data_IF_627125489199
#
_entry.id   IF_627125489199
#
_cell.length_a   1.000
_cell.length_b   1.000
_cell.length_c   1.000
_cell.angle_alpha   90.00
_cell.angle_beta   90.00
_cell.angle_gamma   90.00
#
_symmetry.space_group_name_H-M   'P 1'
#
loop_
_entity.id
_entity.type
_entity.pdbx_description
1 polymer ?
#
# COMPACT_ATOMS: atom_id res chain seq x y z
N UNK A 1 15.63 51.75 -34.45
CA UNK A 1 16.42 50.25 -34.30
C UNK A 1 15.88 49.29 -34.38
N UNK A 2 15.79 48.61 -35.78
CA UNK A 2 15.28 47.67 -36.03
C UNK A 2 16.53 46.36 -35.74
N UNK A 3 15.95 44.93 -35.51
CA UNK A 3 16.85 43.99 -35.80
C UNK A 3 16.13 42.47 -35.34
N UNK A 4 15.72 42.68 -36.49
CA UNK A 4 15.17 40.57 -36.90
C UNK A 4 16.46 39.71 -36.94
N UNK A 5 16.22 38.55 -36.41
CA UNK A 5 16.56 37.61 -36.76
C UNK A 5 16.45 36.19 -35.76
N UNK A 6 16.16 35.23 -35.75
CA UNK A 6 15.80 34.09 -37.06
C UNK A 6 15.71 33.00 -36.26
N UNK A 7 14.93 32.25 -37.45
CA UNK A 7 14.68 31.07 -37.90
C UNK A 7 15.65 29.77 -37.97
N UNK A 8 15.14 28.58 -37.28
CA UNK A 8 14.76 27.35 -37.91
C UNK A 8 15.03 26.18 -37.15
N UNK A 9 14.10 25.36 -37.14
CA UNK A 9 14.23 23.74 -37.58
C UNK A 9 14.48 22.85 -36.45
N UNK A 10 13.59 21.94 -36.25
CA UNK A 10 13.77 20.05 -36.30
C UNK A 10 14.11 19.43 -34.90
N UNK A 11 13.01 18.62 -35.16
CA UNK A 11 12.95 17.70 -33.77
C UNK A 11 11.61 16.36 -34.38
N UNK A 12 12.12 15.46 -34.99
CA UNK A 12 11.09 14.62 -34.98
C UNK A 12 9.80 13.46 -34.66
N UNK A 13 8.76 13.30 -35.20
CA UNK A 13 7.36 12.33 -34.62
C UNK A 13 8.47 11.17 -33.68
N UNK A 14 7.96 10.60 -32.54
CA UNK A 14 7.55 9.45 -32.53
C UNK A 14 6.34 8.81 -32.07
N UNK A 15 5.50 8.45 -32.65
CA UNK A 15 3.74 7.88 -32.48
C UNK A 15 3.79 6.27 -32.42
N UNK A 16 3.58 5.59 -31.24
CA UNK A 16 3.45 4.42 -30.93
C UNK A 16 2.03 4.83 -29.65
N UNK A 17 0.84 4.44 -30.22
CA UNK A 17 0.67 2.89 -30.88
C UNK A 17 0.56 1.94 -29.79
N UNK A 18 0.33 1.90 -28.79
CA UNK A 18 0.09 0.78 -28.02
C UNK A 18 -1.77 0.23 -27.74
N UNK A 19 -2.07 -0.50 -28.48
CA UNK A 19 -3.23 -1.74 -28.57
C UNK A 19 -3.22 -1.83 -27.44
N UNK A 20 -4.60 -2.28 -26.46
CA UNK A 20 -5.76 -3.32 -26.26
C UNK A 20 -5.50 -4.31 -25.89
N UNK A 21 -6.17 -4.39 -24.54
CA UNK A 21 -5.62 -5.60 -23.90
C UNK A 21 -7.01 -5.47 -22.49
N UNK A 22 -7.97 -5.86 -22.93
CA UNK A 22 -9.63 -6.37 -22.37
C UNK A 22 -8.99 -7.74 -21.85
N UNK A 23 -9.20 -8.17 -20.30
CA UNK A 23 -10.04 -9.00 -20.30
C UNK A 23 -10.32 -9.28 -18.28
N UNK A 24 -11.67 -9.36 -18.06
CA UNK A 24 -12.53 -9.62 -16.74
C UNK A 24 -11.73 -10.97 -16.40
N UNK A 25 -11.88 -10.66 -14.85
CA UNK A 25 -12.56 -11.74 -13.86
C UNK A 25 -12.76 -11.24 -12.42
N UNK A 26 -14.08 -10.39 -12.22
CA UNK A 26 -14.23 -10.58 -11.03
C UNK A 26 -14.70 -12.07 -10.57
N UNK A 27 -14.08 -11.92 -9.33
CA UNK A 27 -14.39 -13.15 -8.09
C UNK A 27 -14.86 -12.18 -7.23
N UNK A 28 -16.58 -12.94 -7.40
CA UNK A 28 -17.50 -13.07 -6.15
C UNK A 28 -17.51 -14.16 -5.28
N UNK A 29 -16.96 -13.27 -3.56
CA UNK A 29 -16.97 -14.52 -2.59
C UNK A 29 -18.39 -13.94 -2.31
N UNK A 30 -19.23 -15.22 -2.38
CA UNK A 30 -20.23 -15.59 -1.87
C UNK A 30 -20.67 -16.66 -0.60
N UNK A 31 -20.72 -16.26 0.61
CA UNK A 31 -21.08 -17.16 1.66
C UNK A 31 -22.36 -18.14 1.18
N UNK A 32 -22.04 -19.39 2.24
CA UNK A 32 -22.78 -20.36 3.01
C UNK A 32 -22.24 -20.08 4.68
N UNK A 33 -23.02 -20.16 5.34
CA UNK A 33 -24.05 -21.28 5.71
C UNK A 33 -23.69 -22.50 6.19
N UNK A 34 -23.46 -23.37 7.12
CA UNK A 34 -24.58 -23.29 8.46
C UNK A 34 -23.92 -24.37 9.21
N UNK A 35 -24.46 -25.04 10.19
CA UNK A 35 -24.69 -26.08 11.32
C UNK A 35 -23.56 -25.94 12.18
N UNK A 36 -24.11 -25.68 13.25
CA UNK A 36 -24.81 -25.87 14.57
C UNK A 36 -24.16 -27.72 14.62
N UNK A 37 -23.91 -27.55 15.92
CA UNK A 37 -24.17 -29.23 16.70
C UNK A 37 -23.72 -28.82 18.47
N UNK A 38 -24.49 -28.21 19.04
CA UNK A 38 -23.97 -28.87 20.16
C UNK A 38 -24.04 -30.06 20.62
N UNK A 39 -22.69 -30.93 21.86
CA UNK A 39 -22.77 -31.47 22.57
C UNK A 39 -22.21 -31.37 23.95
N UNK A 40 -23.26 -31.37 24.68
CA UNK A 40 -23.20 -31.30 26.30
C UNK A 40 -22.78 -32.73 26.29
N UNK A 41 -21.37 -32.70 27.73
CA UNK A 41 -22.09 -33.56 28.71
C UNK A 41 -20.78 -33.68 29.66
N UNK A 42 -21.78 -33.17 30.88
CA UNK A 42 -21.84 -33.15 32.56
C UNK A 42 -20.92 -34.27 32.99
N UNK A 43 -19.52 -34.47 33.72
CA UNK A 43 -19.79 -35.16 35.00
C UNK A 43 -18.71 -34.37 35.66
N UNK A 44 -18.72 -33.62 36.50
CA UNK A 44 -18.89 -34.12 38.12
C UNK A 44 -17.59 -34.81 38.64
N UNK A 45 -16.62 -34.27 39.59
CA UNK A 45 -16.77 -34.18 40.82
C UNK A 45 -16.14 -35.22 41.79
N UNK A 46 -15.03 -34.23 42.75
CA UNK A 46 -14.85 -34.34 44.09
C UNK A 46 -13.39 -34.61 44.75
N UNK A 47 -13.93 -33.48 45.58
CA UNK A 47 -12.99 -33.73 46.74
C UNK A 47 -11.70 -34.01 47.04
N UNK A 48 -10.94 -32.53 47.76
CA UNK A 48 -9.49 -33.48 48.87
C UNK A 48 -8.64 -31.74 49.01
N UNK A 49 -9.21 -31.19 50.20
CA UNK A 49 -8.55 -30.46 50.72
C UNK A 49 -7.25 -31.17 51.87
N UNK A 50 -6.74 -30.08 52.11
CA UNK A 50 -5.06 -29.76 52.43
C UNK A 50 -4.01 -30.21 53.37
N UNK A 51 -2.79 -29.22 52.86
CA UNK A 51 -1.89 -29.97 53.97
C UNK A 51 -1.21 -30.65 54.17
N UNK A 52 0.67 -30.61 53.96
CA UNK A 52 1.45 -29.94 54.83
C UNK A 52 2.91 -30.00 54.22
N UNK A 53 3.61 -29.00 54.59
CA UNK A 53 5.26 -29.02 55.00
C UNK A 53 5.58 -29.25 53.93
N UNK A 54 6.40 -28.33 53.65
CA UNK A 54 7.67 -27.80 53.65
C UNK A 54 9.06 -28.77 53.90
N UNK A 55 9.62 -28.84 52.29
CA UNK A 55 11.03 -28.92 52.38
C UNK A 55 11.73 -28.80 51.04
N UNK A 56 12.84 -27.92 50.94
CA UNK A 56 13.54 -27.39 49.69
C UNK A 56 13.25 -25.82 48.88
N UNK A 57 13.70 -25.15 48.76
CA UNK A 57 15.16 -24.79 49.36
C UNK A 57 16.63 -25.42 48.35
N UNK A 58 16.69 -24.73 47.63
CA UNK A 58 17.89 -25.18 47.00
C UNK A 58 17.96 -25.72 45.64
N UNK A 59 17.86 -25.24 44.71
CA UNK A 59 18.29 -25.64 43.30
C UNK A 59 17.56 -24.31 42.30
N UNK A 60 18.70 -23.29 42.67
CA UNK A 60 19.05 -22.10 41.53
C UNK A 60 20.66 -21.68 41.88
N UNK A 61 21.69 -23.18 41.31
CA UNK A 61 23.07 -22.88 40.93
C UNK A 61 23.14 -24.00 39.87
N UNK A 62 23.92 -23.83 38.98
CA UNK A 62 25.11 -24.73 38.72
C UNK A 62 24.52 -25.74 37.44
N UNK A 63 23.20 -24.97 36.66
CA UNK A 63 23.26 -25.08 34.97
C UNK A 63 24.37 -24.78 34.16
N UNK A 64 25.62 -24.57 34.07
CA UNK A 64 26.66 -24.84 33.20
C UNK A 64 26.84 -26.28 32.87
N UNK A 65 25.91 -26.78 32.21
CA UNK A 65 25.41 -28.20 31.37
C UNK A 65 26.82 -27.80 30.43
N UNK A 66 28.04 -29.14 31.09
CA UNK A 66 28.92 -29.03 29.82
C UNK A 66 28.45 -29.21 28.62
N UNK A 67 28.82 -28.08 27.96
CA UNK A 67 28.82 -27.82 26.23
C UNK A 67 29.38 -28.96 25.92
N UNK A 68 28.47 -29.99 25.52
CA UNK A 68 28.46 -31.13 24.34
C UNK A 68 28.80 -30.74 23.40
N UNK A 69 29.95 -31.13 23.41
CA UNK A 69 30.34 -30.67 21.76
C UNK A 69 29.70 -30.94 20.74
N UNK A 70 28.52 -30.07 20.41
CA UNK A 70 27.57 -29.65 19.42
C UNK A 70 28.33 -29.72 18.16
N UNK A 71 27.64 -30.44 17.42
CA UNK A 71 28.10 -31.04 16.09
C UNK A 71 27.91 -29.44 15.20
N UNK A 72 28.65 -29.03 15.02
CA UNK A 72 28.55 -27.58 14.55
C UNK A 72 28.14 -27.91 12.96
N UNK A 73 27.01 -27.73 12.84
CA UNK A 73 26.57 -28.23 11.40
C UNK A 73 26.31 -27.56 10.25
N UNK A 74 26.56 -25.91 10.69
CA UNK A 74 26.50 -24.85 9.59
C UNK A 74 28.00 -23.87 10.60
N UNK A 75 28.23 -23.27 9.70
CA UNK A 75 29.25 -22.24 9.99
C UNK A 75 29.14 -20.29 8.87
N UNK A 76 29.11 -19.29 9.11
CA UNK A 76 29.43 -18.34 8.55
C UNK A 76 30.77 -17.70 9.12
N UNK A 77 31.24 -16.57 8.27
CA UNK A 77 32.29 -16.02 8.87
C UNK A 77 31.77 -14.33 7.75
N UNK A 78 31.20 -13.51 8.76
CA UNK A 78 31.39 -12.06 8.47
C UNK A 78 32.19 -11.69 7.24
N UNK A 79 32.53 -11.11 6.28
CA UNK A 79 32.77 -10.78 4.99
C UNK A 79 32.96 -11.65 3.60
N UNK A 80 32.56 -13.08 3.96
CA UNK A 80 32.46 -13.79 3.18
C UNK A 80 31.76 -13.27 1.80
N UNK A 81 31.24 -12.49 1.61
CA UNK A 81 30.57 -11.85 0.36
C UNK A 81 28.96 -12.19 0.25
N UNK A 82 28.66 -12.60 1.25
CA UNK A 82 26.96 -13.12 1.64
C UNK A 82 26.24 -11.59 1.25
N UNK A 83 24.77 -11.83 1.03
CA UNK A 83 24.02 -10.77 0.32
C UNK A 83 23.29 -10.93 2.36
N UNK A 84 23.47 -10.71 2.64
CA UNK A 84 22.82 -10.78 4.20
C UNK A 84 22.54 -9.62 4.73
N UNK A 85 21.29 -9.29 5.27
CA UNK A 85 20.55 -8.09 5.37
C UNK A 85 21.86 -7.73 6.96
N UNK A 86 22.10 -6.82 7.73
CA UNK A 86 22.86 -6.24 8.34
C UNK A 86 24.79 -6.42 8.03
N UNK A 87 24.94 -6.72 7.31
CA UNK A 87 26.19 -8.00 6.87
C UNK A 87 27.14 -6.08 6.47
N UNK A 88 26.96 -5.54 5.71
CA UNK A 88 27.65 -4.41 5.73
C UNK A 88 27.81 -3.69 6.32
N UNK A 89 27.00 -3.37 7.69
CA UNK A 89 26.84 -2.48 8.42
C UNK A 89 27.91 -3.15 9.61
N UNK A 90 27.22 -4.49 9.92
CA UNK A 90 28.56 -5.25 11.14
C UNK A 90 30.17 -5.19 10.64
N UNK A 91 29.99 -5.21 9.02
CA UNK A 91 31.72 -5.34 8.43
C UNK A 91 32.05 -3.95 8.72
N UNK A 92 31.68 -2.88 8.11
CA UNK A 92 32.03 -1.81 8.88
C UNK A 92 32.76 -1.30 10.25
N UNK A 93 31.44 -1.99 11.00
CA UNK A 93 31.46 -1.63 12.57
C UNK A 93 32.92 -2.39 12.79
N UNK A 94 33.41 -3.70 12.70
CA UNK A 94 34.37 -4.30 12.35
C UNK A 94 35.15 -3.78 11.87
N UNK A 95 35.70 -3.49 11.14
CA UNK A 95 36.74 -2.47 10.41
C UNK A 95 36.77 -1.18 11.17
N UNK A 96 35.91 -0.79 11.49
CA UNK A 96 36.02 0.76 12.42
C UNK A 96 36.59 0.50 13.65
N UNK A 97 36.12 -0.67 14.12
CA UNK A 97 36.70 -1.15 15.45
C UNK A 97 37.81 -1.60 15.69
N UNK A 98 38.95 -2.03 14.56
CA UNK A 98 39.48 -2.82 14.77
C UNK A 98 39.75 -4.13 15.04
N UNK A 99 38.44 -4.53 14.93
CA UNK A 99 38.30 -6.04 15.66
C UNK A 99 37.66 -7.04 14.40
N UNK A 100 38.64 -8.48 15.05
CA UNK A 100 38.24 -9.32 13.47
C UNK A 100 36.53 -10.13 13.33
N UNK A 101 36.57 -10.07 11.87
CA UNK A 101 35.22 -10.28 11.60
C UNK A 101 34.61 -11.57 12.92
N UNK A 102 33.12 -11.14 13.05
CA UNK A 102 32.56 -12.07 13.86
C UNK A 102 32.11 -13.74 13.57
N UNK A 103 32.26 -14.55 13.81
CA UNK A 103 31.94 -16.22 13.26
C UNK A 103 30.70 -16.40 13.99
N UNK A 104 29.94 -17.16 13.47
CA UNK A 104 28.83 -17.55 13.53
C UNK A 104 28.65 -19.17 13.50
N UNK A 105 28.21 -20.16 14.22
CA UNK A 105 28.04 -21.69 14.50
C UNK A 105 26.25 -21.56 14.81
N UNK A 106 25.90 -22.48 14.02
CA UNK A 106 25.02 -22.99 13.75
C UNK A 106 24.99 -24.75 14.22
N UNK A 107 24.23 -24.89 15.43
CA UNK A 107 23.21 -26.47 15.41
C UNK A 107 21.99 -26.80 15.40
N UNK A 108 21.47 -27.72 14.49
CA UNK A 108 20.07 -28.31 14.83
C UNK A 108 20.10 -28.80 16.10
N UNK A 109 18.95 -28.42 16.88
CA UNK A 109 18.53 -29.39 17.92
C UNK A 109 16.86 -29.72 18.10
N UNK A 110 17.06 -30.59 18.43
CA UNK A 110 15.81 -31.44 18.71
C UNK A 110 15.85 -31.32 20.13
N UNK A 111 14.97 -30.95 20.69
CA UNK A 111 15.12 -30.52 22.24
C UNK A 111 13.45 -30.97 22.65
N UNK A 112 12.63 -30.83 21.64
CA UNK A 112 10.89 -30.53 22.10
C UNK A 112 10.37 -31.67 21.57
N UNK A 113 9.34 -32.20 22.96
CA UNK A 113 8.32 -33.34 22.36
C UNK A 113 7.52 -32.60 21.80
N UNK A 114 7.41 -32.78 20.45
CA UNK A 114 6.87 -32.19 19.30
C UNK A 114 7.16 -31.93 18.26
N UNK A 115 8.50 -32.16 18.20
CA UNK A 115 9.22 -32.55 16.57
C UNK A 115 9.76 -31.50 15.84
N UNK A 116 9.83 -29.89 16.15
CA UNK A 116 9.77 -29.08 15.31
C UNK A 116 11.39 -29.07 15.75
N UNK A 117 11.79 -29.24 14.51
CA UNK A 117 13.81 -28.63 14.42
C UNK A 117 14.16 -27.40 14.61
N UNK A 118 14.69 -26.69 15.77
CA UNK A 118 15.37 -25.83 16.22
C UNK A 118 16.58 -25.68 15.93
N UNK A 119 17.15 -24.55 15.36
CA UNK A 119 18.39 -23.84 15.70
C UNK A 119 18.83 -23.36 16.46
N UNK A 120 20.02 -23.69 17.01
CA UNK A 120 21.04 -22.98 18.01
C UNK A 120 22.00 -22.32 17.47
N UNK A 121 22.01 -21.05 17.30
CA UNK A 121 23.25 -20.00 16.77
C UNK A 121 23.60 -19.30 17.84
N UNK A 122 25.46 -19.65 17.72
CA UNK A 122 25.93 -19.33 18.58
C UNK A 122 27.29 -18.15 17.65
N UNK A 123 27.00 -16.71 18.08
CA UNK A 123 28.29 -15.77 18.01
C UNK A 123 29.31 -15.74 18.60
N UNK A 124 30.65 -16.11 18.13
CA UNK A 124 31.84 -15.69 18.95
C UNK A 124 32.24 -13.94 18.06
N UNK A 125 31.96 -13.11 19.09
CA UNK A 125 32.24 -12.05 18.45
C UNK A 125 34.02 -11.30 19.38
N UNK A 126 35.34 -12.09 18.61
CA UNK A 126 36.46 -11.59 19.13
C UNK A 126 36.65 -10.43 19.49
N UNK A 127 37.34 -9.76 20.56
CA UNK A 127 37.79 -8.80 20.82
C UNK A 127 39.03 -8.34 20.29
N UNK A 128 39.48 -7.21 20.45
CA UNK A 128 40.60 -6.67 19.42
C UNK A 128 42.55 -7.47 19.69
N UNK A 129 42.64 -7.45 18.32
CA UNK A 129 43.95 -8.75 18.39
C UNK A 129 45.28 -8.25 19.25
N UNK A 130 45.26 -6.92 19.71
CA UNK A 130 45.96 -6.79 20.92
C UNK A 130 45.95 -7.25 21.99
N UNK A 131 47.28 -8.16 22.70
CA UNK A 131 47.48 -9.00 23.81
C UNK A 131 45.78 -9.22 25.19
N UNK A 132 45.64 -10.73 24.93
CA UNK A 132 45.14 -11.63 25.93
C UNK A 132 43.86 -10.91 26.83
N UNK A 133 43.76 -9.56 26.75
CA UNK A 133 42.44 -9.34 27.85
C UNK A 133 41.37 -9.33 27.22
N UNK A 134 41.06 -9.29 25.74
CA UNK A 134 39.45 -8.61 25.52
C UNK A 134 38.77 -9.48 25.50
N UNK A 135 37.61 -9.35 26.34
CA UNK A 135 36.77 -10.56 26.64
C UNK A 135 35.88 -10.58 25.27
N UNK A 136 35.97 -12.01 24.76
CA UNK A 136 35.06 -12.49 23.95
C UNK A 136 33.72 -12.83 24.64
N UNK A 137 32.94 -12.44 23.64
CA UNK A 137 31.43 -12.22 23.94
C UNK A 137 31.16 -13.36 22.86
N UNK A 138 30.41 -14.14 23.98
CA UNK A 138 29.43 -15.73 22.89
C UNK A 138 28.20 -15.03 23.71
N UNK A 139 26.95 -15.09 22.27
CA UNK A 139 25.79 -15.11 22.76
C UNK A 139 24.60 -16.62 21.93
N UNK A 140 23.77 -16.72 22.51
CA UNK A 140 22.90 -17.58 21.86
C UNK A 140 21.66 -17.54 21.24
N UNK A 141 21.19 -17.79 19.93
CA UNK A 141 19.77 -17.80 20.03
C UNK A 141 19.17 -18.67 19.45
N UNK A 142 17.76 -18.60 19.67
CA UNK A 142 16.94 -19.84 19.61
C UNK A 142 16.17 -19.94 17.99
N UNK A 143 15.75 -20.14 17.18
CA UNK A 143 15.16 -20.11 16.03
C UNK A 143 14.68 -21.17 15.54
N UNK A 144 13.84 -20.83 14.77
CA UNK A 144 12.95 -22.05 13.46
C UNK A 144 13.75 -22.27 12.23
N UNK A 145 14.55 -21.30 12.05
CA UNK A 145 15.39 -21.19 10.51
C UNK A 145 16.76 -20.60 10.71
N UNK A 146 17.44 -21.23 10.17
CA UNK A 146 19.09 -20.56 10.14
C UNK A 146 19.05 -18.91 10.02
N UNK A 147 18.42 -19.08 8.83
CA UNK A 147 18.56 -17.41 7.90
C UNK A 147 17.90 -16.84 8.55
N UNK A 148 17.09 -17.08 9.44
CA UNK A 148 16.04 -15.79 10.36
C UNK A 148 17.06 -15.50 11.64
N UNK A 149 17.84 -17.05 11.78
CA UNK A 149 18.49 -16.70 13.01
C UNK A 149 19.97 -16.02 13.45
N UNK A 150 20.65 -16.12 11.77
CA UNK A 150 21.31 -15.38 11.58
C UNK A 150 21.01 -14.04 11.58
N UNK A 151 20.23 -13.53 11.18
CA UNK A 151 19.88 -11.99 10.53
C UNK A 151 19.44 -11.82 12.61
N UNK A 152 18.91 -11.79 13.04
CA UNK A 152 18.85 -11.72 14.80
C UNK A 152 20.08 -11.79 15.18
N UNK A 153 21.14 -12.46 15.03
CA UNK A 153 22.66 -12.78 15.75
C UNK A 153 23.37 -11.78 14.98
N UNK A 154 22.86 -10.85 14.12
CA UNK A 154 23.76 -9.99 12.85
C UNK A 154 22.97 -8.54 13.82
N UNK A 155 22.18 -8.51 14.02
CA UNK A 155 21.01 -7.31 14.51
C UNK A 155 21.55 -7.25 16.22
N UNK A 156 21.71 -8.33 16.58
CA UNK A 156 22.39 -7.99 18.07
C UNK A 156 23.95 -8.17 18.40
N UNK A 157 24.23 -8.25 17.05
CA UNK A 157 25.70 -7.89 17.47
C UNK A 157 26.18 -6.77 17.12
N UNK A 158 25.14 -5.80 16.58
CA UNK A 158 24.84 -4.77 16.22
C UNK A 158 24.13 -3.41 17.62
N UNK A 159 23.46 -4.28 17.69
CA UNK A 159 22.26 -3.72 19.06
C UNK A 159 24.08 -3.52 20.40
N UNK A 160 24.25 -5.12 20.60
CA UNK A 160 25.21 -4.69 21.91
C UNK A 160 26.27 -3.54 21.99
N UNK A 161 26.02 -2.35 22.81
CA UNK A 161 26.84 -1.45 22.41
C UNK A 161 28.10 -1.57 22.80
N UNK A 162 29.38 -1.16 21.85
CA UNK A 162 30.64 -1.63 22.50
C UNK A 162 30.68 -1.33 24.14
N UNK A 163 31.14 -2.31 24.61
CA UNK A 163 31.52 -2.06 25.89
C UNK A 163 33.18 -1.16 26.26
N UNK A 164 32.98 0.23 26.24
CA UNK A 164 33.58 1.16 26.14
C UNK A 164 34.10 1.31 27.28
N UNK A 165 35.25 0.62 27.49
CA UNK A 165 35.81 0.97 28.95
C UNK A 165 35.40 2.07 29.16
N UNK A 166 34.87 3.12 30.06
CA UNK A 166 34.36 4.80 30.57
C UNK A 166 35.93 4.91 30.53
N UNK A 167 36.12 5.88 29.58
CA UNK A 167 37.08 6.96 30.01
C UNK A 167 36.98 7.40 31.35
N UNK A 168 37.51 7.13 31.85
CA UNK A 168 37.20 8.35 33.51
C UNK A 168 37.61 9.47 33.29
N UNK A 169 37.02 10.70 32.63
CA UNK A 169 36.94 11.94 33.45
C UNK A 169 37.57 12.74 31.62
N UNK A 170 36.50 12.75 31.26
CA UNK A 170 36.59 14.33 30.24
C UNK A 170 35.16 15.12 30.28
N UNK A 171 35.06 16.08 31.21
CA UNK A 171 33.28 16.92 31.51
C UNK A 171 33.50 17.42 29.57
N UNK A 172 34.01 17.31 28.79
CA UNK A 172 33.78 18.00 27.40
C UNK A 172 32.46 17.17 26.89
N UNK A 173 32.98 15.88 27.16
CA UNK A 173 32.04 14.46 25.82
C UNK A 173 30.56 14.68 26.78
N UNK A 174 29.67 15.18 27.46
CA UNK A 174 28.79 15.29 27.73
C UNK A 174 27.80 16.39 27.20
N UNK A 175 28.32 17.65 27.31
CA UNK A 175 27.87 18.38 26.36
C UNK A 175 27.43 18.15 24.99
N UNK A 176 28.97 17.98 23.91
CA UNK A 176 28.59 17.19 22.92
C UNK A 176 27.46 16.12 22.75
N UNK A 177 27.05 15.22 23.23
CA UNK A 177 26.62 14.68 23.29
C UNK A 177 24.73 14.80 23.69
N UNK A 178 24.54 16.01 25.06
CA UNK A 178 23.69 16.51 25.24
C UNK A 178 23.02 17.53 23.73
N UNK A 179 23.64 18.00 23.29
CA UNK A 179 23.71 18.93 22.20
C UNK A 179 23.47 18.27 20.79
N UNK A 180 23.69 16.64 21.01
CA UNK A 180 23.77 15.96 19.88
C UNK A 180 22.04 15.33 19.89
N UNK A 181 21.91 14.92 21.26
CA UNK A 181 20.42 14.27 21.63
C UNK A 181 19.59 15.97 21.14
N UNK A 182 19.54 16.83 21.18
CA UNK A 182 18.51 17.95 20.69
C UNK A 182 18.71 18.42 19.54
N UNK A 183 19.74 17.90 19.19
CA UNK A 183 19.39 18.07 17.56
C UNK A 183 18.41 17.10 17.29
N UNK A 184 19.02 15.93 17.71
CA UNK A 184 17.63 14.43 16.97
C UNK A 184 16.51 14.80 17.56
N UNK A 185 16.19 15.19 18.39
CA UNK A 185 14.58 15.71 18.71
C UNK A 185 14.17 17.18 18.10
N UNK A 186 14.96 17.75 18.08
CA UNK A 186 14.63 18.80 17.12
C UNK A 186 14.54 18.66 15.35
N UNK A 187 15.21 17.46 14.52
CA UNK A 187 14.99 16.89 13.71
C UNK A 187 13.25 15.97 14.16
N UNK A 188 13.73 15.00 14.68
CA UNK A 188 12.24 14.28 14.92
C UNK A 188 11.02 15.15 14.86
N UNK A 189 10.91 16.50 15.27
CA UNK A 189 10.09 17.25 15.44
C UNK A 189 9.35 17.70 13.92
N UNK A 190 10.61 18.23 13.37
CA UNK A 190 10.48 18.92 11.93
C UNK A 190 9.77 18.00 10.87
N UNK A 191 10.57 16.38 11.35
CA UNK A 191 10.38 15.48 10.38
C UNK A 191 8.62 15.01 10.70
N UNK A 192 8.23 14.71 11.78
CA UNK A 192 6.74 14.98 12.63
C UNK A 192 5.53 15.90 11.68
N UNK A 193 6.31 17.16 11.90
CA UNK A 193 4.94 17.95 11.22
C UNK A 193 5.04 18.15 10.04
N UNK A 194 5.99 18.11 9.50
CA UNK A 194 6.19 17.32 7.65
C UNK A 194 5.27 16.44 7.39
N UNK A 195 5.56 15.34 8.25
CA UNK A 195 4.35 14.36 7.92
C UNK A 195 3.02 14.61 7.88
N UNK A 196 2.92 15.27 9.31
CA UNK A 196 1.42 15.88 9.56
C UNK A 196 1.01 16.22 8.22
N UNK A 197 1.60 17.55 7.51
CA UNK A 197 0.99 18.38 6.79
C UNK A 197 0.94 17.29 5.51
N UNK A 198 1.67 16.27 5.20
CA UNK A 198 1.43 15.48 4.00
C UNK A 198 0.02 14.59 3.95
N UNK A 199 -0.21 14.19 5.48
CA UNK A 199 -0.99 13.11 6.03
C UNK A 199 -2.44 14.21 5.41
N UNK A 200 -2.45 15.88 5.81
CA UNK A 200 -3.62 16.09 5.57
C UNK A 200 -3.88 17.16 4.53
N UNK A 201 -2.59 17.00 3.04
CA UNK A 201 -3.10 16.92 2.43
C UNK A 201 -3.61 15.96 1.46
N UNK A 202 -3.32 14.71 1.58
CA UNK A 202 -3.75 13.03 1.04
C UNK A 202 -4.89 13.57 1.61
N UNK A 203 -5.49 13.85 2.83
CA UNK A 203 -6.97 14.12 3.25
C UNK A 203 -7.66 14.66 2.11
N UNK A 204 -7.52 16.00 2.19
CA UNK A 204 -7.81 16.65 0.87
C UNK A 204 -8.10 16.05 -0.01
N UNK A 205 -6.91 15.87 -1.05
CA UNK A 205 -7.24 15.07 -2.25
C UNK A 205 -8.21 14.16 -2.13
N UNK A 206 -8.05 13.05 -1.10
CA UNK A 206 -8.92 12.33 -0.95
C UNK A 206 -10.55 12.60 -1.07
N UNK A 207 -10.72 13.73 0.03
CA UNK A 207 -12.40 14.07 -0.58
C UNK A 207 -12.44 14.86 -1.75
N UNK A 208 -11.56 15.50 -2.30
CA UNK A 208 -11.10 15.64 -3.71
C UNK A 208 -11.70 14.82 -5.09
N UNK A 209 -10.67 14.31 -5.11
CA UNK A 209 -11.55 12.82 -5.29
C UNK A 209 -12.62 12.08 -5.52
N UNK A 210 -13.16 11.63 -4.27
CA UNK A 210 -14.54 11.63 -3.77
C UNK A 210 -15.55 12.18 -4.77
N UNK A 211 -15.64 13.87 -4.86
CA UNK A 211 -16.28 15.03 -4.92
C UNK A 211 -16.39 14.40 -6.80
N UNK A 212 -15.08 14.64 -7.16
CA UNK A 212 -14.82 14.39 -8.52
C UNK A 212 -15.08 12.78 -9.58
N UNK A 213 -15.19 11.65 -8.82
CA UNK A 213 -16.25 10.99 -9.30
C UNK A 213 -17.79 10.80 -8.64
N UNK A 214 -17.88 11.58 -7.82
CA UNK A 214 -19.58 12.18 -7.62
C UNK A 214 -20.27 12.61 -8.79
N UNK A 215 -19.63 14.08 -9.42
CA UNK A 215 -19.90 14.72 -10.35
C UNK A 215 -19.97 13.91 -11.79
N UNK A 216 -19.00 12.96 -11.88
CA UNK A 216 -18.47 11.63 -12.90
C UNK A 216 -19.54 11.01 -13.00
N UNK A 217 -20.24 10.35 -11.90
CA UNK A 217 -21.21 9.39 -12.12
C UNK A 217 -22.32 10.06 -12.36
N UNK A 218 -23.05 11.38 -12.26
CA UNK A 218 -23.85 11.93 -12.52
C UNK A 218 -23.28 12.65 -13.75
N UNK A 219 -23.18 12.98 -14.50
CA UNK A 219 -22.38 12.81 -15.68
C UNK A 219 -22.59 11.69 -16.86
N UNK A 220 -22.44 10.86 -16.48
CA UNK A 220 -22.42 9.81 -16.63
C UNK A 220 -23.90 9.43 -16.70
N UNK A 221 -24.74 8.83 -15.95
CA UNK A 221 -26.38 8.83 -16.10
C UNK A 221 -27.16 9.92 -17.08
N UNK A 222 -26.31 11.54 -16.92
CA UNK A 222 -26.78 12.13 -18.03
C UNK A 222 -26.72 11.58 -19.07
N UNK A 223 -25.04 11.35 -19.67
CA UNK A 223 -25.17 10.62 -21.00
C UNK A 223 -25.48 9.19 -21.30
N UNK A 224 -26.00 8.78 -20.26
CA UNK A 224 -27.41 6.98 -20.44
C UNK A 224 -27.84 8.00 -20.99
N UNK A 225 -28.65 8.52 -20.31
CA UNK A 225 -30.19 8.82 -20.15
C UNK A 225 -30.62 9.60 -21.70
N UNK A 226 -29.80 10.46 -21.95
CA UNK A 226 -29.70 10.74 -23.27
C UNK A 226 -29.85 9.87 -24.80
N UNK A 227 -28.81 9.14 -24.45
CA UNK A 227 -28.56 8.30 -25.53
C UNK A 227 -29.66 7.10 -25.29
N UNK A 228 -30.35 6.90 -24.41
CA UNK A 228 -31.46 6.22 -24.17
C UNK A 228 -32.54 7.09 -25.55
N UNK A 229 -33.04 8.39 -24.85
CA UNK A 229 -33.31 9.26 -26.21
C UNK A 229 -33.48 8.97 -27.31
N UNK A 230 -32.37 9.36 -27.53
CA UNK A 230 -31.53 8.98 -28.90
C UNK A 230 -32.02 7.83 -29.86
N UNK A 231 -31.31 6.98 -28.76
CA UNK A 231 -31.85 5.33 -29.88
C UNK A 231 -33.68 5.47 -29.92
N UNK A 232 -34.65 6.05 -28.55
CA UNK A 232 -35.82 6.10 -28.91
C UNK A 232 -36.33 6.69 -29.98
N UNK A 233 -35.66 7.87 -30.29
CA UNK A 233 -36.02 9.19 -31.73
C UNK A 233 -35.84 8.47 -32.67
N UNK A 234 -34.31 7.47 -33.02
CA UNK A 234 -34.03 6.83 -34.16
C UNK A 234 -35.00 5.81 -34.59
N UNK A 235 -35.70 4.91 -33.70
CA UNK A 235 -36.28 4.17 -33.55
C UNK A 235 -38.23 5.01 -33.92
N UNK A 236 -38.09 5.65 -34.17
CA UNK A 236 -39.96 6.50 -34.34
C UNK A 236 -39.32 7.28 -36.08
N UNK A 237 -38.04 8.05 -35.85
CA UNK A 237 -37.94 8.12 -37.54
C UNK A 237 -37.70 6.70 -38.30
N UNK A 238 -37.17 5.71 -38.07
CA UNK A 238 -36.95 4.40 -38.89
C UNK A 238 -38.19 4.18 -38.76
N UNK A 239 -39.25 3.72 -37.60
CA UNK A 239 -40.63 3.50 -38.37
C UNK A 239 -41.54 4.06 -38.75
N UNK A 240 -41.91 5.85 -38.83
CA UNK A 240 -41.63 6.69 -40.03
C UNK A 240 -41.32 6.17 -41.17
N UNK A 241 -40.22 6.03 -42.14
CA UNK A 241 -39.73 6.10 -43.28
C UNK A 241 -40.10 4.66 -43.02
N UNK A 242 -40.26 3.78 -42.60
CA UNK A 242 -40.44 2.49 -43.41
C UNK A 242 -42.22 2.72 -43.37
N UNK A 243 -43.19 3.62 -43.16
CA UNK A 243 -44.10 3.71 -43.19
C UNK A 243 -44.23 4.20 -44.71
N UNK A 244 -43.65 5.73 -44.42
CA UNK A 244 -43.73 5.87 -45.77
C UNK A 244 -43.59 5.24 -47.26
N UNK A 245 -42.56 4.78 -46.63
CA UNK A 245 -41.83 3.85 -48.27
C UNK A 245 -42.81 2.42 -48.61
N UNK A 246 -43.58 2.32 -47.29
CA UNK A 246 -45.16 1.16 -47.68
C UNK A 246 -45.82 1.71 -48.86
N UNK A 247 -46.58 2.67 -47.89
CA UNK A 247 -47.28 3.74 -48.85
C UNK A 247 -47.14 4.24 -50.15
N UNK A 248 -45.33 4.31 -50.18
CA UNK A 248 -45.30 4.84 -51.34
C UNK A 248 -45.27 3.46 -52.58
N UNK A 249 -44.87 2.67 -51.94
CA UNK A 249 -45.24 1.00 -52.42
C UNK A 249 -46.85 0.62 -52.99
N UNK A 250 -47.55 0.85 -51.96
CA UNK A 250 -48.93 0.78 -52.04
C UNK A 250 -49.93 1.92 -52.98
N UNK A 251 -49.53 2.85 -52.98
CA UNK A 251 -49.72 3.95 -53.44
C UNK A 251 -49.51 3.68 -55.24
N UNK A 252 -50.29 3.07 -55.97
CA UNK A 252 -50.52 3.38 -57.60
C UNK A 252 -50.17 4.77 -58.12
N UNK A 253 -49.34 5.05 -58.57
CA UNK A 253 -49.07 5.96 -59.10
C UNK A 253 -49.76 7.27 -59.96
N UNK A 254 -50.32 8.10 -59.02
CA UNK A 254 -51.53 9.05 -59.11
C UNK A 254 -50.81 10.16 -60.02
N UNK A 255 -49.62 10.07 -60.64
CA UNK A 255 -48.99 11.18 -61.22
C UNK A 255 -49.57 10.90 -63.26
N UNK A 256 -50.34 10.20 -63.53
CA UNK A 256 -51.26 9.69 -64.45
C UNK A 256 -52.49 10.47 -64.57
N UNK A 257 -53.01 10.76 -63.79
CA UNK A 257 -54.31 11.68 -64.14
C UNK A 257 -54.03 13.19 -64.14
N UNK A 258 -54.13 13.57 -65.02
CA UNK A 258 -54.16 15.14 -65.63
C UNK A 258 -55.04 15.38 -65.99
N UNK A 259 -56.43 15.58 -64.29
CA UNK A 259 -57.63 16.67 -64.29
C UNK A 259 -57.69 16.85 -62.72
N UNK A 260 -58.31 18.21 -62.32
CA UNK A 260 -58.65 18.63 -60.64
C UNK A 260 -57.63 19.43 -59.94
N UNK A 261 -57.01 20.13 -60.84
CA UNK A 261 -56.62 21.33 -60.06
C UNK A 261 -58.31 21.97 -59.98
N UNK A 262 -58.92 22.31 -58.87
CA UNK A 262 -59.91 23.40 -58.81
C UNK A 262 -59.17 24.48 -58.18
N UNK A 263 -58.97 25.51 -58.19
CA UNK A 263 -59.38 26.90 -57.57
C UNK A 263 -60.13 26.84 -56.14
N UNK A 264 -59.91 26.22 -54.99
CA UNK A 264 -60.40 27.17 -53.68
C UNK A 264 -59.66 26.98 -52.93
N UNK A 265 -58.96 28.37 -53.14
CA UNK A 265 -58.51 29.22 -52.08
C UNK A 265 -59.43 29.24 -51.11
N UNK A 266 -59.46 29.23 -50.02
CA UNK A 266 -60.51 29.58 -48.80
C UNK A 266 -59.51 28.90 -47.14
N UNK A 267 -58.74 28.86 -46.84
CA UNK A 267 -58.21 28.38 -45.64
C UNK A 267 -57.50 29.60 -44.97
N UNK A 268 -58.56 30.02 -43.82
CA UNK A 268 -58.67 31.28 -43.60
C UNK A 268 -57.58 30.58 -41.72
N UNK A 269 -56.56 31.71 -41.31
CA UNK A 269 -55.53 31.14 -40.97
C UNK A 269 -56.23 31.94 -39.20
N UNK A 270 -56.61 30.99 -38.68
CA UNK A 270 -56.89 31.21 -37.45
C UNK A 270 -55.47 31.02 -36.59
N UNK A 271 -54.87 31.97 -36.37
CA UNK A 271 -53.63 32.08 -35.61
C UNK A 271 -54.13 32.12 -33.60
N UNK A 272 -54.03 30.83 -33.31
CA UNK A 272 -54.12 30.54 -31.68
C UNK A 272 -53.22 29.42 -31.23
N UNK A 273 -51.94 29.92 -31.36
CA UNK A 273 -50.91 29.54 -30.61
C UNK A 273 -50.72 29.52 -29.73
N UNK A 274 -51.08 29.27 -28.36
CA UNK A 274 -51.11 29.78 -27.32
C UNK A 274 -49.97 29.37 -26.17
N UNK A 275 -49.36 30.49 -26.21
CA UNK A 275 -47.83 30.68 -25.54
C UNK A 275 -47.77 29.83 -24.64
N UNK A 276 -47.38 28.68 -24.72
CA UNK A 276 -47.26 27.50 -23.43
C UNK A 276 -45.59 27.88 -23.10
N UNK A 277 -46.33 28.52 -21.66
CA UNK A 277 -45.34 29.03 -20.93
C UNK A 277 -44.31 27.63 -20.20
N UNK A 278 -42.96 28.25 -21.09
CA UNK A 278 -42.08 27.75 -20.54
C UNK A 278 -41.15 28.29 -19.33
N UNK A 279 -41.58 27.56 -18.13
CA UNK A 279 -41.38 27.84 -17.42
C UNK A 279 -39.86 26.83 -17.00
N UNK A 280 -39.20 27.68 -17.52
CA UNK A 280 -37.46 27.08 -17.66
C UNK A 280 -37.35 26.89 -16.01
N UNK A 281 -37.08 25.83 -15.40
CA UNK A 281 -36.78 25.23 -14.06
C UNK A 281 -35.03 26.07 -13.32
N UNK A 282 -35.28 27.36 -13.14
CA UNK A 282 -34.89 27.74 -11.55
C UNK A 282 -33.38 27.07 -11.79
N UNK A 283 -32.60 27.89 -12.39
CA UNK A 283 -31.17 27.71 -12.30
C UNK A 283 -30.52 28.14 -10.92
N UNK A 284 -30.82 27.10 -9.84
CA UNK A 284 -30.37 27.30 -8.92
C UNK A 284 -29.24 28.34 -8.86
N UNK A 285 -29.11 29.52 -8.01
CA UNK A 285 -27.74 30.43 -8.06
C UNK A 285 -26.62 30.28 -7.66
N UNK A 286 -26.07 28.86 -7.22
CA UNK A 286 -25.28 28.54 -6.32
C UNK A 286 -24.31 27.86 -6.74
N UNK A 287 -23.39 27.59 -7.51
CA UNK A 287 -22.29 27.18 -8.80
C UNK A 287 -21.56 28.22 -8.75
N UNK A 288 -21.35 29.09 -8.61
CA UNK A 288 -20.05 30.48 -8.07
C UNK A 288 -18.93 30.05 -7.39
N UNK A 289 -18.03 29.33 -8.00
CA UNK A 289 -16.98 29.01 -7.29
C UNK A 289 -15.79 29.93 -7.45
N UNK A 290 -15.79 30.62 -6.28
CA UNK A 290 -14.97 31.81 -6.74
C UNK A 290 -13.11 31.17 -7.10
N UNK A 291 -13.16 31.86 -8.26
CA UNK A 291 -11.79 31.36 -8.65
C UNK A 291 -10.95 32.48 -7.41
N UNK A 292 -10.08 32.17 -7.07
CA UNK A 292 -8.49 32.58 -5.97
C UNK A 292 -7.73 32.85 -7.16
N UNK A 293 -8.12 34.16 -7.72
CA UNK A 293 -7.20 34.69 -8.65
C UNK A 293 -5.97 34.98 -7.75
N UNK A 294 -4.72 34.27 -7.53
CA UNK A 294 -3.43 34.87 -6.51
C UNK A 294 -2.91 36.21 -7.87
N UNK A 295 -3.23 37.53 -7.45
CA UNK A 295 -2.79 38.13 -7.85
C UNK A 295 -1.34 38.14 -7.42
N UNK A 296 -0.46 37.78 -8.50
CA UNK A 296 1.31 38.33 -8.46
C UNK A 296 1.72 39.40 -9.48
#
# INVERSE_FOLDING_TARGET
>A
MVAASGVAKGGDAVAQQIEGGGLRRGRRWRGAAEGSEEVTTRRSARRGLPRRRAAAAEELRGGVGCMEALNQTKFYQLGNGGNLIYERDLDALSVHLGRPHPEFFGTQVNDQPGGELQWVIVADLRGRMEPSTSERIHFTIRESNWLDGLARTLQEALALPPRAEAPRGAPGLYAAREKEQDNSRIYANQTHLHLSQQIETIKMLAKDRKTLRQQRAKKDSTIARLRAKIASLEATIQAHETQLREMEEEGEDIHGGAAFLSDDDDFEEDENTDVEDYEFMDAGEDDYIPIDVDDE
#
